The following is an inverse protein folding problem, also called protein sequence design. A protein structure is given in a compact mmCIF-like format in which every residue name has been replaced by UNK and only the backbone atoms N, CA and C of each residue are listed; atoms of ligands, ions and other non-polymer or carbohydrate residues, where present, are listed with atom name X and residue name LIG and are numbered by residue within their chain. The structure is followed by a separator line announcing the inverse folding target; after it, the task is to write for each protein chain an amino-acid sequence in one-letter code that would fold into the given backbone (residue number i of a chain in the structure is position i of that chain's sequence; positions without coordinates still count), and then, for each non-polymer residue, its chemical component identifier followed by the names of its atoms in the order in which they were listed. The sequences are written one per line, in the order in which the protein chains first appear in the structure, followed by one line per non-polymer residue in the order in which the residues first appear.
data_IF_309769507838
#
_entry.id   IF_309769507838
#
_cell.length_a   1.000
_cell.length_b   1.000
_cell.length_c   1.000
_cell.angle_alpha   90.00
_cell.angle_beta   90.00
_cell.angle_gamma   90.00
#
_symmetry.space_group_name_H-M   'P 1'
#
loop_
_entity.id
_entity.type
_entity.pdbx_description
1 polymer ?
#
# COMPACT_ATOMS: atom_id res chain seq x y z
N UNK A 1 20.09 39.65 22.06
CA UNK A 1 19.82 38.32 22.62
C UNK A 1 18.73 37.71 22.37
N UNK A 2 17.91 36.16 22.17
CA UNK A 2 17.25 36.01 21.52
C UNK A 2 16.77 36.08 20.05
N UNK A 3 16.47 34.90 19.90
CA UNK A 3 16.74 34.82 17.81
C UNK A 3 15.56 33.76 18.08
N UNK A 4 14.28 34.13 17.20
CA UNK A 4 13.32 33.28 16.42
C UNK A 4 13.68 32.12 15.62
N UNK A 5 13.90 30.96 16.21
CA UNK A 5 13.81 29.88 15.22
C UNK A 5 12.39 29.60 14.15
N UNK A 6 12.63 30.36 13.09
CA UNK A 6 11.28 29.99 11.68
C UNK A 6 11.29 27.93 11.34
N UNK A 7 10.94 27.23 12.32
CA UNK A 7 11.02 25.90 11.48
C UNK A 7 9.95 25.75 9.87
N UNK A 8 10.64 25.46 9.22
CA UNK A 8 9.95 25.28 7.84
C UNK A 8 10.32 24.24 7.42
N UNK A 9 8.75 23.18 7.69
CA UNK A 9 9.26 21.90 7.24
C UNK A 9 8.27 21.77 5.79
N UNK A 10 9.15 21.65 4.56
CA UNK A 10 9.17 21.18 3.56
C UNK A 10 8.97 19.67 3.16
N UNK A 11 7.51 19.08 3.21
CA UNK A 11 7.43 17.93 3.47
C UNK A 11 6.97 17.53 1.76
N UNK A 12 7.89 16.67 0.84
CA UNK A 12 7.53 16.03 -0.12
C UNK A 12 6.90 14.64 -0.15
N UNK A 13 5.68 13.96 -0.08
CA UNK A 13 5.81 12.45 -0.55
C UNK A 13 4.80 12.26 -1.22
N UNK A 14 5.55 11.58 -2.36
CA UNK A 14 4.89 11.14 -3.73
C UNK A 14 4.11 9.86 -3.07
N UNK A 15 3.32 10.10 -3.55
CA UNK A 15 1.95 8.32 -3.46
C UNK A 15 2.03 7.74 -4.96
N UNK A 16 2.57 6.24 -4.60
CA UNK A 16 2.49 5.53 -5.31
C UNK A 16 0.98 4.84 -5.12
N UNK A 17 0.08 4.95 -6.28
CA UNK A 17 -1.20 4.20 -6.22
C UNK A 17 -0.55 3.06 -7.09
N UNK A 18 -0.71 1.81 -6.69
CA UNK A 18 -0.65 0.29 -7.25
C UNK A 18 -2.13 0.08 -7.62
N UNK A 19 -2.11 0.37 -9.56
CA UNK A 19 -3.52 -0.21 -10.05
C UNK A 19 -2.92 -1.80 -10.23
N UNK A 20 -4.00 -2.70 -9.97
CA UNK A 20 -3.54 -4.04 -9.97
C UNK A 20 -4.19 -3.91 -11.47
N UNK A 21 -3.17 -4.46 -12.77
CA UNK A 21 -4.07 -5.06 -13.84
C UNK A 21 -3.97 -6.32 -14.29
N UNK A 22 -5.25 -7.23 -14.61
CA UNK A 22 -5.25 -8.71 -14.38
C UNK A 22 -4.53 -9.03 -15.93
N UNK A 23 -3.71 -10.23 -15.47
CA UNK A 23 -2.71 -10.64 -16.64
C UNK A 23 -4.02 -11.46 -17.09
N UNK A 24 -4.26 -11.53 -18.51
CA UNK A 24 -5.12 -12.38 -18.95
C UNK A 24 -4.03 -13.57 -20.11
N UNK A 25 -4.15 -14.17 -19.39
CA UNK A 25 -3.56 -15.20 -20.48
C UNK A 25 -4.50 -16.69 -20.37
N UNK A 26 -5.15 -16.63 -21.56
CA UNK A 26 -5.61 -17.76 -22.47
C UNK A 26 -4.46 -18.53 -23.49
N UNK A 27 -3.74 -19.42 -23.61
CA UNK A 27 -4.57 -20.71 -22.78
C UNK A 27 -4.20 -21.59 -24.14
N UNK A 28 -3.23 -22.07 -24.99
CA UNK A 28 -3.19 -22.95 -25.82
C UNK A 28 -3.97 -24.20 -25.24
N UNK A 29 -4.75 -25.19 -26.28
CA UNK A 29 -4.94 -26.12 -25.51
C UNK A 29 -3.96 -27.27 -26.65
N UNK A 30 -3.52 -28.22 -25.66
CA UNK A 30 -3.07 -29.47 -26.59
C UNK A 30 -4.04 -30.63 -27.29
N UNK A 31 -3.73 -30.96 -27.88
CA UNK A 31 -4.64 -32.54 -28.12
C UNK A 31 -4.93 -32.64 -29.75
N UNK A 32 -4.23 -33.72 -30.02
CA UNK A 32 -4.31 -35.36 -30.64
C UNK A 32 -3.73 -35.99 -31.46
N UNK A 33 -3.34 -37.32 -30.50
CA UNK A 33 -2.64 -38.36 -31.05
C UNK A 33 -3.87 -39.03 -31.80
N UNK A 34 -3.93 -39.83 -32.94
CA UNK A 34 -4.14 -41.23 -33.08
C UNK A 34 -3.39 -41.86 -34.14
N UNK A 35 -2.36 -43.04 -34.04
CA UNK A 35 -2.56 -44.58 -34.07
C UNK A 35 -2.63 -44.73 -35.88
N UNK A 36 -2.24 -45.65 -36.32
CA UNK A 36 -2.13 -46.92 -35.80
C UNK A 36 -0.98 -47.66 -37.40
N UNK A 37 -0.58 -48.04 -36.71
CA UNK A 37 -0.28 -49.93 -38.12
C UNK A 37 0.81 -50.44 -36.92
N UNK A 38 0.62 -51.21 -35.84
CA UNK A 38 1.64 -52.21 -35.58
C UNK A 38 2.16 -53.44 -36.37
N UNK A 39 2.97 -54.12 -36.22
CA UNK A 39 3.17 -55.40 -36.56
C UNK A 39 4.14 -56.07 -35.32
N UNK A 40 3.33 -56.82 -34.70
CA UNK A 40 4.16 -57.40 -33.84
C UNK A 40 4.95 -58.75 -34.48
N UNK A 41 6.10 -59.36 -33.61
CA UNK A 41 6.41 -60.94 -33.67
C UNK A 41 8.33 -61.04 -32.92
N UNK A 42 7.85 -61.43 -31.80
CA UNK A 42 8.59 -62.23 -31.23
C UNK A 42 9.78 -62.95 -31.81
N UNK A 43 10.76 -62.97 -31.11
CA UNK A 43 11.73 -64.38 -30.48
C UNK A 43 12.57 -65.22 -31.33
N UNK A 44 13.71 -65.56 -30.58
CA UNK A 44 14.59 -66.95 -30.70
C UNK A 44 15.64 -65.71 -31.25
N UNK A 45 17.19 -66.08 -30.45
CA UNK A 45 18.04 -66.95 -29.59
C UNK A 45 18.33 -68.17 -30.56
N UNK A 46 19.59 -68.44 -30.44
CA UNK A 46 20.21 -69.48 -31.49
C UNK A 46 20.52 -69.91 -32.61
N UNK A 47 21.44 -69.73 -33.06
CA UNK A 47 22.63 -70.69 -32.86
C UNK A 47 23.51 -70.71 -34.51
N UNK A 48 24.82 -71.05 -34.37
CA UNK A 48 25.63 -71.67 -35.09
C UNK A 48 27.04 -70.81 -35.26
N UNK A 49 27.86 -71.30 -33.74
CA UNK A 49 28.87 -72.80 -33.45
C UNK A 49 29.92 -72.99 -34.98
N UNK A 50 31.41 -72.54 -34.70
CA UNK A 50 32.12 -73.90 -34.82
C UNK A 50 32.87 -73.60 -33.73
N UNK A 51 33.57 -73.95 -32.28
CA UNK A 51 34.33 -75.48 -32.30
C UNK A 51 35.92 -74.61 -31.95
N UNK A 52 36.30 -74.79 -31.26
CA UNK A 52 37.37 -74.80 -30.94
C UNK A 52 38.10 -74.82 -29.31
N UNK A 53 37.84 -75.76 -28.52
CA UNK A 53 38.10 -75.96 -26.88
C UNK A 53 39.48 -75.57 -26.66
N UNK A 54 39.85 -74.84 -25.85
CA UNK A 54 40.84 -74.80 -25.07
C UNK A 54 40.88 -74.31 -23.70
N UNK A 55 40.67 -75.12 -22.57
CA UNK A 55 41.20 -74.03 -20.98
C UNK A 55 42.70 -74.04 -21.72
N UNK A 56 42.43 -72.47 -22.11
CA UNK A 56 44.28 -72.26 -21.82
C UNK A 56 44.35 -71.80 -20.49
N UNK A 57 44.61 -72.44 -19.08
CA UNK A 57 45.46 -72.03 -17.98
C UNK A 57 45.33 -70.28 -17.94
N UNK A 58 44.53 -70.04 -16.88
CA UNK A 58 45.27 -68.93 -16.60
C UNK A 58 47.22 -69.23 -16.01
N UNK A 59 47.43 -68.85 -17.12
CA UNK A 59 49.18 -69.18 -16.60
C UNK A 59 49.08 -68.66 -15.39
N UNK A 60 49.54 -68.86 -14.46
CA UNK A 60 49.72 -68.53 -13.28
C UNK A 60 51.12 -67.54 -13.44
N UNK A 61 50.59 -66.13 -13.62
CA UNK A 61 51.69 -65.27 -13.61
C UNK A 61 52.82 -65.53 -12.01
N UNK A 62 53.70 -66.25 -12.56
CA UNK A 62 54.24 -66.69 -11.43
C UNK A 62 54.49 -64.90 -10.48
N UNK A 63 53.75 -65.35 -9.27
CA UNK A 63 53.92 -64.17 -8.26
C UNK A 63 55.19 -64.30 -7.62
N UNK A 64 56.14 -63.80 -8.00
CA UNK A 64 57.69 -64.08 -7.37
C UNK A 64 57.66 -63.14 -5.99
N UNK A 65 57.32 -63.62 -4.98
CA UNK A 65 57.00 -62.88 -3.61
C UNK A 65 58.47 -62.51 -3.42
N UNK A 66 58.66 -61.18 -3.17
CA UNK A 66 59.98 -60.87 -2.43
C UNK A 66 59.55 -60.26 -0.98
N UNK A 67 59.90 -61.29 0.08
CA UNK A 67 59.75 -60.50 1.72
C UNK A 67 57.77 -60.04 1.78
N UNK A 68 57.51 -59.34 1.75
CA UNK A 68 56.15 -59.08 2.45
C UNK A 68 55.48 -58.52 1.02
N UNK A 69 56.10 -58.47 0.25
CA UNK A 69 55.32 -57.92 -1.19
C UNK A 69 55.25 -58.74 -2.56
N UNK A 70 54.27 -58.98 -3.15
CA UNK A 70 54.38 -60.04 -4.48
C UNK A 70 54.58 -58.72 -5.53
N UNK A 71 55.43 -59.42 -6.59
CA UNK A 71 56.27 -59.31 -7.82
C UNK A 71 54.90 -59.26 -8.68
N UNK A 72 54.37 -58.90 -9.38
CA UNK A 72 53.41 -58.96 -10.76
C UNK A 72 53.96 -58.76 -12.04
N UNK A 73 54.67 -59.61 -12.51
CA UNK A 73 55.35 -59.74 -14.04
C UNK A 73 54.35 -58.99 -14.97
N UNK A 74 54.82 -57.71 -15.79
CA UNK A 74 53.81 -57.00 -16.48
C UNK A 74 53.62 -58.43 -17.74
N UNK A 75 52.22 -58.84 -18.16
CA UNK A 75 52.00 -59.35 -19.46
C UNK A 75 52.07 -58.71 -20.65
N UNK A 76 53.12 -58.73 -21.19
CA UNK A 76 53.87 -57.94 -22.57
C UNK A 76 52.73 -58.38 -23.93
N UNK A 77 51.81 -59.26 -24.03
CA UNK A 77 50.75 -59.15 -24.68
C UNK A 77 49.48 -58.33 -24.48
N UNK A 78 49.51 -58.99 -23.17
CA UNK A 78 47.83 -57.23 -22.86
C UNK A 78 48.70 -56.05 -22.47
N UNK A 79 49.88 -55.52 -22.69
CA UNK A 79 50.92 -54.63 -23.01
C UNK A 79 50.10 -54.15 -24.09
N UNK A 80 50.73 -54.98 -25.23
CA UNK A 80 51.15 -54.52 -26.64
C UNK A 80 49.77 -54.14 -26.84
N UNK A 81 48.79 -54.89 -26.67
CA UNK A 81 47.14 -54.68 -27.04
C UNK A 81 46.49 -53.70 -26.68
N UNK A 82 47.22 -53.14 -25.42
CA UNK A 82 46.53 -51.60 -24.81
C UNK A 82 47.22 -50.72 -25.27
N UNK A 83 48.49 -50.51 -25.87
CA UNK A 83 49.20 -49.64 -26.77
C UNK A 83 48.38 -49.79 -28.17
N UNK A 84 48.23 -51.03 -28.87
CA UNK A 84 47.48 -50.52 -29.77
C UNK A 84 46.09 -49.90 -29.60
N UNK A 85 45.11 -50.22 -28.53
CA UNK A 85 44.10 -49.61 -28.55
C UNK A 85 43.95 -48.23 -28.27
N UNK A 86 45.36 -47.60 -27.59
CA UNK A 86 45.14 -46.47 -26.95
C UNK A 86 45.72 -45.75 -28.68
N UNK A 87 46.38 -46.70 -29.06
CA UNK A 87 47.40 -45.23 -30.62
C UNK A 87 46.06 -45.29 -31.35
N UNK A 88 44.66 -46.38 -31.60
CA UNK A 88 43.48 -46.71 -32.29
C UNK A 88 42.94 -45.37 -32.36
N UNK A 89 42.47 -45.51 -30.54
CA UNK A 89 41.63 -44.40 -29.93
C UNK A 89 42.17 -42.67 -30.76
N UNK A 90 43.51 -43.23 -29.93
CA UNK A 90 44.05 -41.05 -30.59
C UNK A 90 43.64 -40.82 -31.43
N UNK A 91 44.02 -41.83 -32.83
CA UNK A 91 43.71 -41.59 -34.29
C UNK A 91 42.24 -41.67 -34.60
N UNK A 92 41.36 -42.27 -34.18
CA UNK A 92 39.72 -41.77 -34.18
C UNK A 92 38.98 -40.60 -33.58
N UNK A 93 40.21 -40.37 -32.59
CA UNK A 93 39.49 -38.85 -31.50
C UNK A 93 39.50 -37.43 -32.55
N UNK A 94 41.16 -38.10 -33.12
CA UNK A 94 41.64 -37.42 -34.49
C UNK A 94 40.73 -37.01 -35.79
N UNK A 95 40.10 -37.96 -36.28
CA UNK A 95 39.20 -37.86 -37.16
C UNK A 95 37.92 -37.72 -36.98
N UNK A 96 37.46 -37.91 -35.32
CA UNK A 96 36.48 -37.02 -35.08
C UNK A 96 36.17 -35.85 -34.86
N UNK A 97 37.67 -35.08 -34.76
CA UNK A 97 37.71 -33.84 -34.18
C UNK A 97 37.96 -33.21 -35.91
N UNK A 98 38.39 -33.67 -36.75
CA UNK A 98 38.43 -33.36 -38.17
C UNK A 98 37.05 -32.78 -38.60
N UNK A 99 35.99 -34.20 -38.73
CA UNK A 99 34.94 -34.20 -39.09
C UNK A 99 33.85 -33.65 -38.70
N UNK A 100 33.79 -32.90 -36.78
CA UNK A 100 33.23 -32.11 -35.99
C UNK A 100 33.34 -30.80 -36.04
N UNK A 101 34.48 -30.88 -36.79
CA UNK A 101 35.30 -29.81 -36.67
C UNK A 101 34.17 -28.52 -37.32
N UNK A 102 33.41 -27.13 -36.66
CA UNK A 102 32.66 -26.80 -37.11
C UNK A 102 32.80 -25.44 -37.90
N UNK A 103 32.53 -25.30 -39.56
CA UNK A 103 33.25 -24.45 -40.36
C UNK A 103 33.28 -23.27 -39.79
N UNK A 104 33.99 -22.26 -40.35
CA UNK A 104 33.72 -20.46 -40.61
C UNK A 104 32.36 -20.56 -40.73
N UNK A 105 32.09 -19.49 -39.96
CA UNK A 105 30.86 -19.13 -40.65
C UNK A 105 30.84 -18.06 -41.05
N UNK A 106 30.26 -18.37 -42.92
CA UNK A 106 30.46 -16.95 -43.63
C UNK A 106 29.29 -16.41 -43.61
N UNK A 107 28.13 -16.18 -42.50
CA UNK A 107 27.41 -15.45 -42.58
C UNK A 107 27.26 -14.09 -42.29
N UNK A 108 27.28 -13.22 -43.21
CA UNK A 108 27.01 -11.32 -43.23
C UNK A 108 26.15 -11.54 -41.94
N UNK A 109 26.60 -10.53 -41.12
CA UNK A 109 25.98 -9.78 -39.70
C UNK A 109 24.77 -9.38 -40.30
N UNK A 110 23.78 -9.94 -40.04
CA UNK A 110 22.23 -9.16 -40.24
C UNK A 110 22.42 -8.11 -39.25
N UNK A 111 22.08 -7.22 -39.51
CA UNK A 111 21.36 -5.53 -38.83
C UNK A 111 19.94 -5.95 -38.51
N UNK A 112 20.04 -6.84 -36.80
CA UNK A 112 19.03 -6.83 -36.12
C UNK A 112 18.65 -5.59 -35.52
N UNK A 113 17.90 -4.82 -35.93
CA UNK A 113 17.24 -3.21 -35.04
C UNK A 113 16.69 -2.23 -36.53
N UNK A 114 16.00 -1.46 -35.85
CA UNK A 114 15.24 -0.46 -36.46
C UNK A 114 16.10 0.29 -37.32
N UNK A 115 15.32 1.24 -38.28
CA UNK A 115 16.36 1.66 -39.19
C UNK A 115 16.74 3.49 -38.89
N UNK A 116 16.61 3.68 -37.51
CA UNK A 116 16.82 4.98 -36.86
C UNK A 116 18.16 4.95 -36.35
N UNK A 117 18.90 6.24 -36.40
CA UNK A 117 19.86 6.71 -36.30
C UNK A 117 20.15 6.77 -34.63
N UNK A 118 20.92 6.23 -33.88
CA UNK A 118 20.72 6.71 -32.16
C UNK A 118 20.70 7.96 -32.05
N UNK A 119 21.06 8.97 -32.70
CA UNK A 119 21.03 10.37 -31.92
C UNK A 119 19.63 10.46 -31.91
N UNK A 120 18.92 10.27 -33.19
CA UNK A 120 17.32 10.22 -33.10
C UNK A 120 16.61 9.66 -32.06
N UNK A 121 17.02 8.68 -32.05
CA UNK A 121 16.13 7.94 -30.59
C UNK A 121 16.56 8.58 -29.50
N UNK A 122 17.83 8.99 -29.58
CA UNK A 122 18.43 9.61 -28.06
C UNK A 122 17.65 10.82 -27.68
N UNK A 123 17.46 11.70 -29.00
CA UNK A 123 16.51 13.00 -29.13
C UNK A 123 15.07 12.91 -28.83
N UNK A 124 14.09 11.77 -29.14
CA UNK A 124 13.34 11.43 -29.11
C UNK A 124 12.99 11.03 -27.67
N UNK A 125 13.61 10.15 -27.17
CA UNK A 125 13.61 9.50 -25.32
C UNK A 125 13.50 11.19 -24.71
N UNK A 126 14.92 11.88 -24.95
CA UNK A 126 14.95 13.27 -24.51
C UNK A 126 13.48 14.28 -24.04
N UNK A 127 13.00 14.02 -25.44
CA UNK A 127 11.97 14.84 -25.43
C UNK A 127 10.48 14.43 -25.19
N UNK A 128 10.22 12.81 -25.08
CA UNK A 128 9.69 12.30 -24.42
C UNK A 128 9.67 12.22 -22.76
N UNK A 129 10.88 12.20 -22.19
CA UNK A 129 10.91 12.65 -20.95
C UNK A 129 10.79 13.91 -20.27
N UNK A 130 10.92 14.87 -21.29
CA UNK A 130 10.50 16.25 -20.80
C UNK A 130 8.67 16.67 -20.83
N UNK A 131 7.79 16.00 -21.82
CA UNK A 131 7.02 15.82 -22.19
C UNK A 131 6.18 15.29 -20.97
N UNK A 132 6.65 13.98 -20.56
CA UNK A 132 6.11 13.04 -19.86
C UNK A 132 6.38 13.89 -18.11
N UNK A 133 7.28 14.58 -17.76
CA UNK A 133 7.45 15.52 -16.54
C UNK A 133 6.28 16.67 -16.45
N UNK A 134 6.06 16.94 -17.56
CA UNK A 134 4.94 18.86 -17.72
C UNK A 134 3.74 18.03 -17.51
N UNK A 135 2.97 16.65 -18.27
CA UNK A 135 1.93 16.05 -18.03
C UNK A 135 1.80 16.00 -16.51
N UNK A 136 2.29 15.40 -15.78
CA UNK A 136 3.10 14.56 -14.48
C UNK A 136 2.31 15.77 -13.38
N UNK A 137 3.08 16.84 -13.50
CA UNK A 137 2.92 18.08 -13.08
C UNK A 137 1.47 18.78 -13.05
N UNK A 138 1.12 18.84 -14.48
CA UNK A 138 -0.32 18.69 -14.58
C UNK A 138 -1.64 18.40 -13.83
N UNK A 139 -1.64 16.99 -13.87
CA UNK A 139 -1.84 15.76 -13.50
C UNK A 139 -2.21 15.64 -11.71
N UNK A 140 -0.84 16.71 -11.01
CA UNK A 140 -1.54 17.20 -9.69
C UNK A 140 -1.69 18.16 -9.38
N UNK A 141 -1.34 19.60 -10.22
CA UNK A 141 -2.09 20.38 -9.84
C UNK A 141 -3.15 20.42 -9.57
N UNK A 142 -4.18 19.86 -11.03
CA UNK A 142 -5.34 19.34 -11.57
C UNK A 142 -6.05 18.57 -10.32
N UNK A 143 -5.24 17.79 -9.73
CA UNK A 143 -5.82 16.58 -8.53
C UNK A 143 -5.42 17.64 -7.26
N UNK A 144 -4.51 18.40 -6.95
CA UNK A 144 -4.49 19.38 -5.97
C UNK A 144 -5.75 20.19 -5.69
N UNK A 145 -6.25 21.15 -6.83
CA UNK A 145 -7.32 22.01 -7.18
C UNK A 145 -8.25 21.45 -6.76
N UNK A 146 -8.52 20.31 -7.38
CA UNK A 146 -10.02 19.51 -7.49
C UNK A 146 -10.01 19.21 -5.80
N UNK A 147 -9.23 18.93 -4.96
CA UNK A 147 -9.20 18.40 -3.36
C UNK A 147 -9.37 20.06 -2.88
N UNK A 148 -8.66 21.07 -3.85
CA UNK A 148 -8.89 22.22 -2.78
C UNK A 148 -10.56 22.91 -2.92
N UNK A 149 -11.24 22.48 -3.97
CA UNK A 149 -12.63 22.93 -4.20
C UNK A 149 -13.47 22.17 -3.62
N UNK A 150 -13.18 21.04 -3.95
CA UNK A 150 -14.00 20.24 -2.42
C UNK A 150 -14.44 20.75 -1.38
N UNK A 151 -12.75 20.72 -0.51
CA UNK A 151 -13.30 21.37 0.21
C UNK A 151 -13.38 22.77 0.96
N UNK A 152 -13.39 23.66 -0.03
CA UNK A 152 -14.39 25.11 -0.14
C UNK A 152 -15.91 24.86 -0.25
N UNK A 153 -15.81 23.99 -0.96
CA UNK A 153 -17.58 23.56 -1.10
C UNK A 153 -18.13 23.43 0.24
N UNK A 154 -17.43 22.10 0.78
CA UNK A 154 -17.78 21.79 1.89
C UNK A 154 -18.07 22.82 3.08
N UNK A 155 -16.50 23.96 3.20
CA UNK A 155 -16.80 25.19 3.84
C UNK A 155 -17.96 26.17 3.67
N UNK A 156 -18.01 26.03 2.56
CA UNK A 156 -19.46 26.71 2.04
C UNK A 156 -20.92 26.77 2.64
N UNK A 157 -21.13 25.39 2.25
CA UNK A 157 -21.79 24.93 2.79
C UNK A 157 -22.25 24.27 4.59
N UNK A 158 -20.98 24.53 5.02
CA UNK A 158 -20.99 24.79 7.10
C UNK A 158 -21.84 25.97 6.51
N UNK A 159 -20.86 27.50 6.15
CA UNK A 159 -21.60 28.27 6.36
C UNK A 159 -22.72 28.83 6.04
N UNK A 160 -23.31 28.38 4.88
CA UNK A 160 -24.90 28.10 4.61
C UNK A 160 -25.76 27.99 5.91
N UNK A 161 -25.51 26.51 6.05
CA UNK A 161 -26.42 26.22 7.40
C UNK A 161 -25.80 26.71 8.45
N UNK A 162 -24.83 27.32 8.91
CA UNK A 162 -24.94 28.35 9.69
C UNK A 162 -25.40 29.79 9.64
N UNK A 163 -25.48 30.40 8.05
CA UNK A 163 -26.30 31.45 8.14
C UNK A 163 -28.15 30.80 8.19
N UNK A 164 -28.23 30.00 7.92
CA UNK A 164 -29.80 29.52 8.16
C UNK A 164 -30.35 29.73 9.50
N UNK A 165 -29.70 28.82 10.04
CA UNK A 165 -29.54 28.93 11.65
C UNK A 165 -29.89 30.14 12.18
N UNK A 166 -28.93 31.05 12.03
CA UNK A 166 -28.82 32.56 12.40
C UNK A 166 -30.20 33.15 12.34
N UNK A 167 -30.50 32.86 10.60
CA UNK A 167 -31.44 34.08 10.52
C UNK A 167 -32.89 33.08 10.71
N UNK A 168 -33.26 31.58 11.05
CA UNK A 168 -34.21 30.78 11.74
C UNK A 168 -34.13 31.57 13.33
N UNK A 169 -33.15 31.72 14.09
CA UNK A 169 -32.84 32.24 15.63
C UNK A 169 -33.33 33.87 15.50
N UNK A 170 -33.14 34.63 14.49
CA UNK A 170 -33.61 35.79 14.18
C UNK A 170 -34.79 36.28 14.02
N UNK A 171 -35.35 35.07 13.23
CA UNK A 171 -37.02 35.57 13.19
C UNK A 171 -37.85 34.75 14.29
N UNK A 172 -37.13 33.73 15.03
CA UNK A 172 -38.29 33.30 16.46
C UNK A 172 -37.35 34.77 17.43
N UNK A 173 -36.79 35.67 17.73
CA UNK A 173 -36.80 36.68 18.28
C UNK A 173 -37.48 37.77 17.96
N UNK A 174 -38.01 38.15 16.26
CA UNK A 174 -38.45 38.92 15.98
C UNK A 174 -40.12 38.26 16.65
N UNK A 175 -40.49 37.15 15.99
CA UNK A 175 -41.66 37.31 16.54
C UNK A 175 -41.83 37.35 18.02
N UNK A 176 -41.26 37.05 18.90
CA UNK A 176 -41.29 37.26 20.43
C UNK A 176 -41.40 38.19 20.79
N UNK A 177 -40.23 39.32 20.12
CA UNK A 177 -40.42 40.68 20.43
C UNK A 177 -42.09 41.44 19.86
N UNK A 178 -42.43 40.39 18.89
CA UNK A 178 -43.77 41.38 18.20
C UNK A 178 -45.18 41.00 19.05
N UNK A 179 -45.72 39.88 19.69
CA UNK A 179 -46.07 39.63 20.92
C UNK A 179 -45.69 40.02 22.03
N UNK A 180 -44.11 40.43 21.91
CA UNK A 180 -44.56 41.52 24.05
C UNK A 180 -44.65 42.72 23.45
N UNK A 181 -44.47 43.22 22.02
CA UNK A 181 -45.14 44.65 21.70
C UNK A 181 -46.47 44.52 21.58
N UNK A 182 -47.51 43.69 21.03
CA UNK A 182 -49.04 43.74 20.73
C UNK A 182 -49.38 42.96 22.61
N UNK A 183 -48.85 42.61 23.69
CA UNK A 183 -49.46 42.46 24.59
C UNK A 183 -49.29 43.79 25.09
N UNK A 184 -48.17 44.14 25.23
CA UNK A 184 -48.13 45.61 25.51
C UNK A 184 -48.85 46.57 25.47
N UNK A 185 -49.07 46.47 24.17
CA UNK A 185 -50.34 47.33 23.35
C UNK A 185 -52.13 47.03 24.14
N UNK A 186 -52.10 46.05 24.07
CA UNK A 186 -52.80 45.31 24.70
C UNK A 186 -53.55 45.70 26.05
N UNK A 187 -52.71 45.67 26.87
CA UNK A 187 -52.26 46.01 28.54
C UNK A 187 -52.50 47.80 28.36
N UNK A 188 -51.80 48.30 27.32
CA UNK A 188 -51.82 49.40 27.25
C UNK A 188 -53.55 50.23 26.97
N UNK A 189 -54.21 49.31 26.27
CA UNK A 189 -55.37 49.71 25.55
C UNK A 189 -55.95 49.60 27.17
N UNK A 190 -55.98 48.35 27.32
CA UNK A 190 -57.17 47.49 28.51
C UNK A 190 -56.95 48.98 29.47
N UNK A 191 -55.69 49.16 30.07
CA UNK A 191 -55.57 50.16 31.26
C UNK A 191 -56.44 51.44 30.49
N UNK A 192 -56.42 52.28 29.72
CA UNK A 192 -57.28 53.35 29.12
C UNK A 192 -58.12 53.00 29.15
N UNK A 193 -59.26 51.92 28.33
CA UNK A 193 -60.31 51.98 28.76
C UNK A 193 -61.16 51.63 29.92
N UNK A 194 -60.23 50.75 30.92
CA UNK A 194 -60.57 51.06 32.52
C UNK A 194 -60.79 52.08 33.02
N UNK A 195 -59.78 52.95 32.80
CA UNK A 195 -59.69 54.61 32.98
C UNK A 195 -60.94 55.29 32.57
N UNK A 196 -61.79 55.25 31.24
CA UNK A 196 -62.80 55.86 30.68
C UNK A 196 -63.69 55.19 31.27
N UNK A 197 -63.61 53.78 31.35
CA UNK A 197 -65.02 52.92 32.18
C UNK A 197 -65.08 54.04 33.57
N UNK A 198 -63.81 54.08 34.03
CA UNK A 198 -63.99 54.78 35.80
C UNK A 198 -64.81 55.98 35.90
N UNK A 199 -64.29 56.90 34.38
CA UNK A 199 -64.91 58.48 34.37
C UNK A 199 -66.50 58.23 33.80
N UNK A 200 -66.67 57.14 33.42
CA UNK A 200 -67.88 57.24 32.71
C UNK A 200 -69.26 56.66 33.94
N UNK A 201 -68.44 55.66 35.07
CA UNK A 201 -69.53 55.61 35.84
C UNK A 201 -69.39 56.47 37.33
N UNK A 202 -68.73 57.38 36.98
CA UNK A 202 -68.92 58.59 38.19
C UNK A 202 -68.50 58.13 39.44
N UNK A 203 -67.21 59.34 39.47
CA UNK A 203 -66.43 59.08 40.59
C UNK A 203 -67.04 58.85 41.92
N UNK A 204 -66.50 57.55 42.61
CA UNK A 204 -66.91 57.29 44.38
C UNK A 204 -65.73 58.22 45.10
N UNK A 205 -67.06 59.17 45.70
CA UNK A 205 -66.46 60.20 46.54
C UNK A 205 -65.02 59.61 47.12
N UNK A 206 -64.09 60.12 46.46
CA UNK A 206 -62.70 59.69 47.35
C UNK A 206 -62.68 59.69 48.89
N UNK A 207 -62.73 58.87 49.88
CA UNK A 207 -62.95 58.10 50.77
C UNK A 207 -60.85 57.96 51.12
N UNK A 208 -60.29 58.67 51.78
CA UNK A 208 -58.92 58.25 52.09
C UNK A 208 -58.22 57.09 52.29
N UNK A 209 -57.83 56.89 50.85
CA UNK A 209 -56.78 55.15 51.06
C UNK A 209 -56.04 55.04 52.45
N UNK A 210 -55.81 54.84 53.48
CA UNK A 210 -55.30 54.39 54.54
C UNK A 210 -54.46 53.37 54.12
N UNK A 211 -53.49 54.05 53.86
CA UNK A 211 -52.09 53.02 53.87
C UNK A 211 -51.68 52.08 55.03
N UNK A 212 -52.60 51.13 55.18
CA UNK A 212 -52.59 50.05 56.31
C UNK A 212 -50.98 49.17 55.97
N UNK A 213 -50.07 49.35 56.86
CA UNK A 213 -48.72 48.76 56.86
C UNK A 213 -48.86 47.66 55.80
N UNK A 214 -47.83 46.90 55.15
CA UNK A 214 -48.10 46.30 54.61
C UNK A 214 -47.89 44.79 55.35
N UNK A 215 -48.46 43.75 55.51
CA UNK A 215 -48.16 42.47 56.67
C UNK A 215 -47.06 41.50 56.21
N UNK A 216 -47.05 40.77 56.59
CA UNK A 216 -45.73 39.76 55.96
C UNK A 216 -45.73 39.36 54.88
N UNK A 217 -46.53 39.44 53.35
CA UNK A 217 -46.11 39.34 52.64
C UNK A 217 -44.78 39.19 51.88
N UNK A 218 -43.63 39.46 52.44
CA UNK A 218 -42.24 39.09 52.28
C UNK A 218 -42.45 37.62 52.19
N UNK A 219 -43.00 36.63 52.66
CA UNK A 219 -42.42 35.10 52.80
C UNK A 219 -43.77 34.55 51.77
N UNK A 220 -44.67 34.88 50.84
CA UNK A 220 -45.27 34.53 49.72
C UNK A 220 -44.39 34.96 48.58
N UNK A 221 -44.08 36.18 48.40
CA UNK A 221 -42.75 36.24 47.15
C UNK A 221 -41.66 35.64 47.56
N UNK A 222 -40.62 35.69 48.47
CA UNK A 222 -39.64 35.17 48.19
C UNK A 222 -39.73 33.03 48.29
N UNK A 223 -40.81 32.54 48.27
CA UNK A 223 -41.14 31.54 48.09
C UNK A 223 -41.41 31.31 46.69
N UNK A 224 -42.32 32.15 45.82
CA UNK A 224 -42.34 31.81 44.82
C UNK A 224 -40.96 32.60 43.72
N UNK A 225 -40.02 33.47 44.32
CA UNK A 225 -38.99 33.83 44.16
C UNK A 225 -37.73 32.37 43.81
N UNK A 226 -37.97 31.80 45.19
CA UNK A 226 -36.97 30.58 45.63
C UNK A 226 -37.15 29.65 44.13
N UNK A 227 -39.08 29.20 43.62
CA UNK A 227 -39.64 28.15 43.37
C UNK A 227 -38.99 29.19 41.45
N UNK A 228 -38.75 30.05 41.34
CA UNK A 228 -38.56 30.64 40.45
C UNK A 228 -37.22 30.26 39.79
N UNK A 229 -36.11 30.50 41.22
CA UNK A 229 -34.83 30.23 41.00
C UNK A 229 -34.44 28.77 41.00
N UNK A 230 -35.09 28.07 41.87
CA UNK A 230 -35.12 26.14 41.46
C UNK A 230 -35.50 25.30 40.07
N UNK A 231 -36.36 26.14 39.67
CA UNK A 231 -36.83 25.71 38.41
C UNK A 231 -35.79 26.33 36.83
N UNK A 232 -35.01 27.55 36.80
CA UNK A 232 -33.66 28.04 36.31
C UNK A 232 -32.55 27.00 36.82
N UNK A 233 -32.25 26.81 37.83
CA UNK A 233 -31.31 25.82 38.17
C UNK A 233 -31.51 24.34 37.82
N UNK A 234 -32.48 23.65 37.62
CA UNK A 234 -32.80 22.18 37.30
C UNK A 234 -32.65 22.46 35.43
N UNK A 235 -33.05 23.52 35.10
CA UNK A 235 -32.86 23.43 33.77
C UNK A 235 -31.49 24.15 33.20
N UNK A 236 -30.71 24.94 34.34
CA UNK A 236 -29.31 24.77 34.05
C UNK A 236 -28.79 23.75 33.77
N UNK A 237 -28.88 22.82 35.22
CA UNK A 237 -28.33 20.99 35.44
C UNK A 237 -28.56 20.54 34.03
N UNK A 238 -29.79 20.61 33.16
CA UNK A 238 -29.82 19.85 32.34
C UNK A 238 -29.26 20.24 30.95
N UNK A 239 -29.35 21.39 30.74
CA UNK A 239 -27.81 22.27 30.20
C UNK A 239 -26.77 21.84 30.19
N UNK A 240 -26.42 22.04 31.44
CA UNK A 240 -24.38 21.38 31.53
C UNK A 240 -24.28 19.91 30.94
N UNK A 241 -25.62 18.88 31.76
CA UNK A 241 -25.39 18.11 31.44
C UNK A 241 -25.21 17.47 29.53
N UNK A 242 -26.24 17.90 29.24
CA UNK A 242 -25.95 17.66 27.59
C UNK A 242 -24.82 18.30 26.79
N UNK A 243 -23.86 19.32 27.67
CA UNK A 243 -22.92 20.00 27.08
C UNK A 243 -22.18 19.07 27.10
N UNK A 244 -21.88 18.58 28.37
CA UNK A 244 -20.97 17.20 29.13
C UNK A 244 -21.27 16.23 27.94
N UNK A 245 -22.16 15.63 28.08
CA UNK A 245 -22.17 14.61 27.12
C UNK A 245 -21.57 14.78 25.35
N UNK A 246 -21.92 16.05 24.73
CA UNK A 246 -21.25 16.31 23.86
C UNK A 246 -19.82 16.72 23.65
N UNK A 247 -19.36 17.21 24.98
CA UNK A 247 -17.86 17.06 24.93
C UNK A 247 -17.60 15.79 24.92
N UNK A 248 -17.63 14.98 26.05
CA UNK A 248 -17.49 13.13 25.83
C UNK A 248 -17.54 12.83 24.19
N UNK A 249 -18.72 13.66 23.67
CA UNK A 249 -18.62 12.34 22.58
C UNK A 249 -17.86 13.03 21.16
N UNK A 250 -17.21 14.20 21.36
CA UNK A 250 -16.13 14.89 20.81
C UNK A 250 -14.92 14.32 21.36
N UNK A 251 -14.35 14.48 22.16
CA UNK A 251 -13.56 13.39 22.78
C UNK A 251 -13.54 11.85 21.90
N UNK A 252 -14.43 11.12 22.50
CA UNK A 252 -14.33 9.58 21.92
C UNK A 252 -14.01 9.83 20.22
N UNK A 253 -14.25 10.99 19.53
CA UNK A 253 -14.00 10.98 18.11
C UNK A 253 -12.80 11.01 17.73
N UNK A 254 -12.29 12.14 18.86
CA UNK A 254 -10.88 12.95 18.55
C UNK A 254 -9.74 11.21 18.82
N UNK A 255 -10.29 10.34 19.89
CA UNK A 255 -9.87 9.70 20.32
C UNK A 255 -9.70 8.87 19.27
N UNK A 256 -10.85 8.29 18.28
CA UNK A 256 -10.48 7.08 17.44
C UNK A 256 -9.93 8.03 15.97
N UNK A 257 -10.03 9.06 15.88
CA UNK A 257 -9.28 9.85 14.78
C UNK A 257 -7.42 9.69 15.12
N UNK A 258 -7.18 9.84 16.39
CA UNK A 258 -5.77 9.66 16.77
C UNK A 258 -5.29 8.67 16.36
N UNK A 259 -6.19 7.50 17.00
CA UNK A 259 -5.71 5.94 16.80
C UNK A 259 -5.58 5.39 15.49
N UNK A 260 -6.20 6.44 14.28
CA UNK A 260 -6.26 5.66 12.96
C UNK A 260 -4.94 6.64 12.60
N UNK A 261 -4.46 8.21 12.33
CA UNK A 261 -3.76 8.52 12.49
C UNK A 261 -2.34 7.77 13.22
N UNK A 262 -2.22 7.28 14.51
CA UNK A 262 -0.97 6.83 14.98
C UNK A 262 -0.51 5.35 14.25
N UNK A 263 -2.32 4.32 13.83
CA UNK A 263 -1.92 3.37 13.21
C UNK A 263 -1.42 3.79 11.39
N UNK A 264 -1.95 4.93 10.75
CA UNK A 264 -1.50 5.32 9.59
C UNK A 264 0.16 5.99 9.21
N UNK A 265 0.63 6.15 10.85
CA UNK A 265 2.16 6.94 10.92
C UNK A 265 3.00 5.47 11.28
N UNK A 266 2.25 4.51 11.86
CA UNK A 266 3.10 3.32 12.13
C UNK A 266 3.16 2.12 10.85
N UNK A 267 2.07 2.65 10.16
CA UNK A 267 2.27 1.91 8.88
C UNK A 267 3.82 2.41 8.14
N UNK A 268 3.42 3.65 8.12
CA UNK A 268 4.43 4.97 7.45
C UNK A 268 6.17 4.03 7.57
N UNK A 269 6.33 4.16 8.82
CA UNK A 269 7.58 3.92 9.90
C UNK A 269 7.98 2.17 9.35
N UNK A 270 7.15 1.58 9.40
CA UNK A 270 7.03 0.23 9.28
C UNK A 270 7.46 0.06 7.52
N UNK A 271 6.94 0.98 6.37
CA UNK A 271 7.20 0.50 4.97
C UNK A 271 8.37 1.07 4.97
N UNK A 272 9.25 2.18 5.51
CA UNK A 272 10.38 2.70 5.47
C UNK A 272 11.20 1.76 6.03
N UNK A 273 11.25 0.90 6.90
CA UNK A 273 12.04 0.02 7.71
C UNK A 273 12.40 -0.84 6.36
N UNK A 274 11.04 -1.31 6.10
CA UNK A 274 11.16 -3.08 5.19
C UNK A 274 11.50 -2.60 3.77
N UNK A 275 11.33 -1.23 3.24
CA UNK A 275 12.37 -0.83 2.01
C UNK A 275 13.62 -0.80 2.23
N UNK A 276 14.30 0.16 4.00
CA UNK A 276 15.56 0.03 3.93
C UNK A 276 16.18 -0.98 4.55
N UNK A 277 15.40 -2.11 4.79
CA UNK A 277 15.95 -3.55 5.14
C UNK A 277 16.70 -4.49 3.36
N UNK A 278 15.61 -4.00 2.92
CA UNK A 278 15.65 -4.95 1.15
C UNK A 278 16.81 -3.81 0.58
N UNK A 279 17.00 -2.78 0.79
CA UNK A 279 17.70 -2.06 -0.02
C UNK A 279 19.30 -2.13 0.84
N UNK A 280 19.25 -3.01 2.04
CA UNK A 280 20.48 -3.43 2.78
C UNK A 280 21.03 -4.70 1.89
N UNK A 281 19.58 -6.03 2.42
CA UNK A 281 19.79 -6.96 1.84
C UNK A 281 20.11 -7.17 0.09
N UNK A 282 19.69 -6.28 -0.62
CA UNK A 282 20.08 -5.84 -1.96
C UNK A 282 22.00 -5.95 -2.19
N UNK A 283 22.29 -4.97 -1.12
CA UNK A 283 23.84 -4.50 -0.81
C UNK A 283 24.83 -5.76 -0.53
N UNK A 284 24.01 -6.51 0.25
CA UNK A 284 24.72 -7.91 1.10
C UNK A 284 24.91 -8.50 -0.41
N UNK A 285 23.54 -9.16 -0.90
CA UNK A 285 24.35 -10.16 -2.08
C UNK A 285 24.44 -9.90 -2.84
N UNK A 286 25.14 -7.93 -3.34
CA UNK A 286 26.24 -8.03 -4.30
C UNK A 286 27.49 -8.18 -3.82
N UNK A 287 27.53 -8.22 -1.88
CA UNK A 287 28.92 -8.34 -1.38
C UNK A 287 29.35 -9.98 -1.24
N UNK A 288 28.32 -10.56 -1.50
CA UNK A 288 28.68 -11.81 -1.45
C UNK A 288 29.12 -12.40 -2.83
N UNK A 289 30.35 -13.03 -3.02
CA UNK A 289 30.90 -13.10 -4.08
C UNK A 289 29.89 -14.54 -4.74
N UNK A 290 29.15 -14.30 -5.62
CA UNK A 290 28.62 -15.87 -6.35
C UNK A 290 29.70 -16.16 -6.75
N UNK A 291 29.88 -17.22 -5.55
CA UNK A 291 30.93 -18.06 -5.35
C UNK A 291 30.65 -19.56 -6.07
N UNK A 292 31.00 -19.29 -7.69
CA UNK A 292 31.09 -20.43 -8.57
C UNK A 292 32.44 -20.43 -9.44
N UNK A 293 33.45 -20.49 -8.12
CA UNK A 293 34.45 -21.60 -8.04
C UNK A 293 34.54 -22.89 -8.40
N UNK A 294 34.51 -23.42 -9.72
CA UNK A 294 34.92 -24.18 -10.50
C UNK A 294 35.98 -24.28 -10.10
N UNK A 295 36.85 -25.46 -9.42
CA UNK A 295 38.00 -25.42 -8.81
C UNK A 295 38.92 -26.65 -9.67
N UNK A 296 39.72 -25.68 -10.69
CA UNK A 296 40.44 -26.56 -12.03
C UNK A 296 41.57 -26.67 -10.83
N UNK A 297 41.62 -28.07 -10.21
CA UNK A 297 43.03 -28.04 -9.85
C UNK A 297 44.00 -28.24 -10.63
N UNK A 298 45.28 -27.49 -10.79
CA UNK A 298 46.51 -27.94 -11.31
C UNK A 298 47.35 -29.30 -11.48
N UNK A 299 48.83 -28.62 -12.28
CA UNK A 299 49.60 -29.91 -12.66
C UNK A 299 50.20 -29.61 -13.46
N UNK A 300 51.51 -28.30 -14.11
CA UNK A 300 52.95 -28.73 -14.18
C UNK A 300 53.36 -29.29 -13.14
N UNK A 301 54.64 -30.29 -13.38
CA UNK A 301 55.55 -29.67 -14.27
C UNK A 301 56.31 -30.65 -15.60
N UNK A 302 56.97 -30.85 -16.60
CA UNK A 302 58.69 -29.90 -16.19
C UNK A 302 58.83 -30.46 -17.82
#
# INVERSE_FOLDING_TARGET
MSGVGGWREGSRYRTATAFNTPSSSQGNPHGNKETEKGENTQKLTASEEKQGGQASAHQQQQKQYVGSYVLVTPNETRRKQLQQIAKKELEDLEQWKKEHRPGPIMLMPQRLGGNESEARVRQNQQMILMQSKYQKKHKREEYVKAKKAAEEAEILKKKAIQREKAERLEVKKRQEEMQRREMFLEDQKYKTNELLNRLDVGLPKSDSCQIANPGPESTAWKRSHAYKQALREDENRRLEEMRQEQQRKAELLEFKQKQEEETRTRTLKNEQRRVNNAFLDRLQNKTQPNNIYHPGYTGLPQ
#
